data_IF_549334351610
#
_entry.id   IF_549334351610
#
_cell.length_a   1.000
_cell.length_b   1.000
_cell.length_c   1.000
_cell.angle_alpha   90.00
_cell.angle_beta   90.00
_cell.angle_gamma   90.00
#
_symmetry.space_group_name_H-M   'P 1'
#
loop_
_entity.id
_entity.type
_entity.pdbx_description
1 polymer ?
#
# COMPACT_ATOMS: atom_id res chain seq x y z
N UNK A 1 -21.80 -15.69 16.82
CA UNK A 1 -21.26 -14.56 15.67
C UNK A 1 -20.04 -14.63 14.97
N UNK A 2 -19.47 -14.50 13.61
CA UNK A 2 -18.07 -14.36 13.57
C UNK A 2 -17.74 -12.70 13.62
N UNK A 3 -17.23 -12.17 14.83
CA UNK A 3 -16.59 -11.13 14.46
C UNK A 3 -15.33 -10.59 14.12
N UNK A 4 -15.21 -9.22 13.60
CA UNK A 4 -14.14 -8.72 12.91
C UNK A 4 -12.76 -8.68 13.75
N UNK A 5 -13.19 -9.03 15.30
CA UNK A 5 -12.01 -9.04 16.07
C UNK A 5 -11.41 -11.03 15.32
N UNK A 6 -12.76 -11.85 15.57
CA UNK A 6 -12.00 -13.29 15.41
C UNK A 6 -11.80 -12.81 13.80
N UNK A 7 -11.59 -12.45 12.90
CA UNK A 7 -10.62 -12.52 11.46
C UNK A 7 -9.63 -11.49 11.80
N UNK A 8 -9.53 -10.80 12.89
CA UNK A 8 -8.09 -10.25 12.99
C UNK A 8 -7.38 -10.86 14.01
N UNK A 9 -7.68 -12.20 14.79
CA UNK A 9 -6.92 -12.84 15.18
C UNK A 9 -5.84 -13.55 14.82
N UNK A 10 -6.30 -14.22 13.55
CA UNK A 10 -5.04 -14.36 12.54
C UNK A 10 -4.02 -13.50 12.20
N UNK A 11 -3.09 -13.81 12.65
CA UNK A 11 -1.70 -13.07 12.17
C UNK A 11 -0.70 -13.22 11.92
N UNK A 12 0.23 -12.73 11.23
CA UNK A 12 1.94 -12.94 11.46
C UNK A 12 2.49 -12.24 12.12
N UNK A 13 3.53 -12.53 12.90
CA UNK A 13 3.74 -11.32 14.04
C UNK A 13 2.93 -10.60 14.73
N UNK A 14 2.90 -9.12 14.75
CA UNK A 14 2.20 -7.99 15.25
C UNK A 14 1.09 -7.64 14.18
N UNK A 15 0.78 -8.52 12.58
CA UNK A 15 0.16 -8.05 11.89
C UNK A 15 -0.76 -9.01 11.51
N UNK A 16 -2.31 -7.91 11.85
CA UNK A 16 -3.51 -9.06 11.28
C UNK A 16 -3.68 -9.34 9.69
N UNK A 17 -3.43 -10.69 9.14
CA UNK A 17 -3.45 -11.12 7.76
C UNK A 17 -4.97 -10.40 7.45
N UNK A 18 -5.74 -9.88 7.83
CA UNK A 18 -7.48 -9.70 7.56
C UNK A 18 -6.97 -8.15 7.28
N UNK A 19 -6.51 -7.20 7.79
CA UNK A 19 -6.29 -5.66 7.64
C UNK A 19 -5.45 -5.78 6.22
N UNK A 20 -4.24 -6.47 5.90
CA UNK A 20 -3.99 -6.67 4.56
C UNK A 20 -4.71 -6.52 3.79
N UNK A 21 -5.16 -8.02 3.51
CA UNK A 21 -6.83 -8.66 2.34
C UNK A 21 -7.26 -7.65 2.00
N UNK A 22 -7.98 -6.79 3.55
CA UNK A 22 -9.18 -6.04 3.13
C UNK A 22 -7.91 -4.56 2.44
N UNK A 23 -6.93 -4.21 2.98
CA UNK A 23 -5.96 -2.90 1.89
C UNK A 23 -5.94 -3.37 0.70
N UNK A 24 -5.57 -4.23 0.15
CA UNK A 24 -5.26 -4.87 -0.88
C UNK A 24 -6.48 -5.15 -1.50
N UNK A 25 -7.77 -5.31 -1.34
CA UNK A 25 -9.16 -5.45 -1.79
C UNK A 25 -9.70 -3.87 -2.28
N UNK A 26 -9.17 -3.43 -1.15
CA UNK A 26 -9.63 -1.81 -1.15
C UNK A 26 -9.10 -0.81 -2.21
N UNK A 27 -7.52 -1.21 -2.65
CA UNK A 27 -6.70 -0.75 -3.71
C UNK A 27 -7.13 -0.84 -4.79
N UNK A 28 -7.29 -2.71 -5.10
CA UNK A 28 -7.95 -3.45 -5.93
C UNK A 28 -9.23 -2.67 -6.94
N UNK A 29 -10.22 -2.44 -5.94
CA UNK A 29 -11.18 -1.99 -6.50
C UNK A 29 -11.30 -0.34 -7.04
N UNK A 30 -10.48 0.37 -6.03
CA UNK A 30 -9.96 1.71 -6.46
C UNK A 30 -8.95 2.06 -7.13
N UNK A 31 -8.35 1.24 -7.79
CA UNK A 31 -7.38 1.24 -8.82
C UNK A 31 -7.70 1.52 -10.17
N UNK A 32 -8.59 0.98 -10.78
CA UNK A 32 -9.20 1.54 -12.28
C UNK A 32 -9.31 2.78 -12.28
N UNK A 33 -9.97 3.79 -11.21
CA UNK A 33 -10.86 4.77 -10.90
C UNK A 33 -9.10 5.95 -10.49
N UNK A 34 -7.98 5.45 -9.47
CA UNK A 34 -6.53 6.00 -9.48
C UNK A 34 -5.61 6.13 -10.92
N UNK A 35 -5.93 5.14 -11.81
CA UNK A 35 -5.17 4.95 -12.73
C UNK A 35 -5.65 5.88 -13.88
N UNK A 36 -7.07 6.17 -13.64
CA UNK A 36 -7.50 7.28 -15.03
C UNK A 36 -7.59 8.71 -14.02
N UNK A 37 -7.47 8.79 -13.35
CA UNK A 37 -7.28 10.32 -12.46
C UNK A 37 -5.51 10.53 -12.84
N UNK A 38 -4.63 9.60 -12.20
CA UNK A 38 -3.34 9.71 -13.09
C UNK A 38 -2.67 9.86 -14.48
N UNK A 39 -3.11 9.74 -15.06
CA UNK A 39 -3.72 9.69 -16.75
C UNK A 39 -3.65 11.17 -16.90
N UNK A 40 -4.66 12.26 -15.84
CA UNK A 40 -4.92 13.32 -16.25
C UNK A 40 -3.66 13.75 -15.54
N UNK A 41 -2.99 13.98 -14.97
CA UNK A 41 -1.61 14.55 -14.70
C UNK A 41 -0.37 14.17 -15.29
N UNK A 42 -0.96 12.95 -16.44
CA UNK A 42 0.72 12.50 -16.97
C UNK A 42 1.10 11.45 -17.47
N UNK A 43 0.65 10.52 -16.48
CA UNK A 43 1.24 9.10 -16.03
C UNK A 43 0.39 8.16 -16.18
N UNK A 44 0.74 6.80 -16.83
CA UNK A 44 0.19 5.45 -16.99
C UNK A 44 0.56 4.54 -15.80
N UNK A 45 -0.40 4.32 -15.00
CA UNK A 45 -0.08 3.61 -13.93
C UNK A 45 -0.99 2.31 -13.92
N UNK A 46 -0.48 1.40 -14.18
CA UNK A 46 -1.02 -0.34 -14.06
C UNK A 46 -1.71 -0.86 -12.56
N UNK A 47 -2.52 -1.32 -12.84
CA UNK A 47 -3.24 -1.88 -12.03
C UNK A 47 -1.65 -2.69 -11.00
N UNK A 48 -0.97 -3.09 -11.57
CA UNK A 48 0.23 -4.36 -10.60
C UNK A 48 0.75 -3.18 -10.02
N UNK A 49 1.47 -1.79 -10.34
CA UNK A 49 1.86 -0.61 -9.51
C UNK A 49 0.95 -0.51 -8.45
N UNK A 50 -0.21 -0.15 -8.41
CA UNK A 50 -1.00 -0.01 -7.57
C UNK A 50 -1.17 -1.10 -6.75
N UNK A 51 -1.44 -2.28 -7.15
CA UNK A 51 -1.04 -3.33 -5.69
C UNK A 51 0.56 -3.27 -4.70
N UNK A 52 1.80 -3.10 -5.97
CA UNK A 52 2.64 -3.00 -5.21
C UNK A 52 2.45 -1.43 -4.18
N UNK A 53 1.64 -0.43 -4.50
CA UNK A 53 1.73 0.47 -3.94
C UNK A 53 0.62 0.15 -2.42
N UNK A 54 0.23 -0.47 -2.30
CA UNK A 54 -1.14 -1.04 -1.07
C UNK A 54 -0.07 -0.87 -0.05
N UNK A 55 0.63 -1.07 0.77
CA UNK A 55 0.65 -1.11 1.89
C UNK A 55 2.25 0.53 1.88
N UNK A 56 2.95 1.14 1.15
CA UNK A 56 3.49 2.06 1.15
C UNK A 56 2.62 3.05 1.41
N UNK A 57 1.14 3.08 0.63
CA UNK A 57 0.07 4.08 0.66
C UNK A 57 -0.75 3.89 1.96
N UNK A 58 -0.53 2.85 2.45
CA UNK A 58 -1.04 2.54 3.65
C UNK A 58 -0.17 3.01 5.25
N UNK A 59 0.73 2.72 5.07
CA UNK A 59 2.11 3.39 5.78
C UNK A 59 1.69 4.98 5.53
N UNK A 60 1.70 5.58 4.37
CA UNK A 60 1.73 6.79 4.75
C UNK A 60 0.32 7.81 5.02
N UNK A 61 -0.75 6.68 4.87
CA UNK A 61 -2.43 7.12 5.31
C UNK A 61 -2.23 7.22 6.47
N UNK A 62 -1.68 6.41 7.18
CA UNK A 62 -1.94 6.07 9.19
C UNK A 62 -0.80 6.78 9.69
N UNK A 63 0.31 7.39 8.87
CA UNK A 63 0.99 8.87 9.59
C UNK A 63 0.04 9.73 8.90
N UNK A 64 -0.52 9.94 8.09
CA UNK A 64 -1.04 11.38 7.60
C UNK A 64 -2.34 11.31 8.66
N UNK A 65 -2.94 10.26 9.31
CA UNK A 65 -3.99 10.16 10.10
C UNK A 65 -4.33 10.11 11.89
N UNK A 66 -2.35 10.07 11.73
CA UNK A 66 -2.08 9.91 13.74
C UNK A 66 -2.32 8.52 13.92
N UNK A 67 -3.15 7.44 13.24
CA UNK A 67 -3.35 6.49 13.93
C UNK A 67 -2.29 5.26 13.56
N UNK A 68 -1.36 5.23 14.28
CA UNK A 68 0.02 4.62 14.30
C UNK A 68 -0.47 2.90 14.27
N UNK A 69 0.05 2.07 13.24
CA UNK A 69 0.18 0.54 13.34
C UNK A 69 1.46 0.23 13.82
N UNK A 70 2.06 -1.23 13.71
CA UNK A 70 2.95 -1.87 13.79
C UNK A 70 3.92 -1.41 12.82
N UNK A 71 3.26 -1.46 11.90
CA UNK A 71 3.92 -1.49 10.69
C UNK A 71 4.89 0.01 10.26
N UNK A 72 3.50 0.99 10.56
CA UNK A 72 3.62 2.34 10.64
C UNK A 72 5.10 2.84 11.62
N UNK A 73 4.77 2.10 12.73
CA UNK A 73 5.82 2.51 13.91
C UNK A 73 7.39 1.58 13.68
N UNK A 74 7.37 0.70 13.05
CA UNK A 74 8.66 -0.23 12.69
C UNK A 74 9.21 0.50 11.54
N UNK A 75 8.33 1.04 10.52
CA UNK A 75 8.85 1.83 9.45
C UNK A 75 9.33 3.64 10.03
N UNK A 76 8.86 3.97 11.01
CA UNK A 76 9.73 5.58 11.51
C UNK A 76 10.42 5.35 12.85
N UNK A 77 10.75 4.19 13.18
CA UNK A 77 11.64 3.91 14.17
C UNK A 77 13.02 3.58 13.58
N UNK A 78 14.03 5.05 13.89
CA UNK A 78 15.31 4.98 13.50
C UNK A 78 16.28 3.45 13.45
N UNK A 79 16.26 3.21 14.66
CA UNK A 79 17.14 1.72 14.62
C UNK A 79 16.62 0.63 14.69
N UNK A 80 15.14 0.44 14.35
CA UNK A 80 14.37 -1.06 14.09
C UNK A 80 13.69 -0.96 13.02
N UNK A 81 12.93 -1.81 12.48
CA UNK A 81 12.13 -2.14 11.49
C UNK A 81 12.53 -2.03 10.18
N UNK A 82 14.02 -2.67 10.45
CA UNK A 82 14.84 -2.77 8.59
C UNK A 82 14.08 -3.84 7.79
N UNK A 83 13.72 -4.67 8.09
CA UNK A 83 13.39 -5.67 7.48
C UNK A 83 12.14 -5.33 6.74
N UNK A 84 11.21 -4.73 7.61
CA UNK A 84 10.31 -4.07 7.06
C UNK A 84 10.35 -2.77 5.58
N UNK A 85 11.00 -2.25 6.31
CA UNK A 85 11.56 -0.86 5.70
C UNK A 85 11.84 -1.22 4.27
N UNK A 86 13.41 -2.27 4.29
CA UNK A 86 13.55 -2.89 3.07
C UNK A 86 12.84 -3.74 2.15
N UNK A 87 11.63 -4.02 2.53
CA UNK A 87 10.20 -4.94 1.74
C UNK A 87 9.18 -3.73 1.58
N UNK A 88 9.25 -2.95 2.26
CA UNK A 88 8.67 -1.70 1.82
C UNK A 88 9.71 -0.61 0.62
N UNK A 89 10.33 -0.52 0.65
CA UNK A 89 11.29 -0.02 -0.36
C UNK A 89 11.21 -0.97 -1.69
N UNK A 90 11.88 -2.02 -1.44
CA UNK A 90 11.32 -2.95 -2.67
C UNK A 90 10.34 -2.95 -3.38
N UNK A 91 9.01 -2.99 -2.37
CA UNK A 91 7.65 -2.87 -2.92
C UNK A 91 7.35 -1.33 -4.23
N UNK A 92 8.11 -0.29 -3.19
CA UNK A 92 7.89 1.35 -3.72
C UNK A 92 8.98 0.98 -5.03
N UNK A 93 9.76 0.40 -5.55
CA UNK A 93 11.15 0.33 -6.49
C UNK A 93 10.21 -0.68 -7.80
N UNK A 94 9.36 -1.80 -6.96
CA UNK A 94 8.49 -2.61 -8.14
C UNK A 94 7.41 -2.14 -8.76
N UNK A 95 6.71 -1.10 -7.88
CA UNK A 95 5.73 -0.03 -8.55
C UNK A 95 6.01 0.97 -9.57
N UNK A 96 7.33 1.43 -8.92
CA UNK A 96 7.55 2.75 -9.84
C UNK A 96 8.44 2.62 -11.33
N UNK A 97 9.02 0.94 -11.18
CA UNK A 97 9.74 0.61 -12.44
C UNK A 97 8.71 0.50 -13.71
N UNK A 98 7.31 -0.14 -13.02
CA UNK A 98 6.01 0.35 -14.09
C UNK A 98 5.22 1.21 -14.67
N UNK A 99 5.71 2.36 -14.24
CA UNK A 99 5.09 3.44 -14.18
C UNK A 99 5.58 4.42 -15.61
N UNK A 100 4.81 4.76 -16.35
CA UNK A 100 5.42 5.27 -17.65
C UNK A 100 4.25 7.15 -17.54
N UNK A 101 5.55 7.79 -18.28
CA UNK A 101 4.80 9.20 -18.67
C UNK A 101 3.80 8.86 -19.92
N UNK A 102 2.24 9.10 -19.75
CA UNK A 102 1.37 9.61 -21.21
C UNK A 102 1.80 10.00 -22.17
N UNK A 103 1.85 8.86 -23.38
CA UNK A 103 2.08 9.72 -24.12
C UNK A 103 0.49 10.96 -24.82
N UNK A 104 1.59 11.85 -24.95
CA UNK A 104 0.54 12.68 -25.56
C UNK A 104 -0.20 12.51 -26.85
N UNK A 105 -1.72 12.24 -27.12
CA UNK A 105 -2.43 12.16 -27.96
C UNK A 105 -2.12 13.47 -28.71
N UNK A 106 -1.35 13.19 -29.88
CA UNK A 106 -1.18 14.07 -31.64
C UNK A 106 -2.17 14.65 -32.10
#
# INVERSE_FOLDING_TARGET
MMTIEYLRSFRIGPYAIFDFAVSYLGIALVSPLLSKLTKKIGFTVPFSSWMWLTLPIGVLAHIAAGNITPLTEQTLSPNSGWVSKAILALMVVLAVKKIKRAKKKK
#
